data_IF_631881713505
#
_entry.id   IF_631881713505
#
_cell.length_a   1.000
_cell.length_b   1.000
_cell.length_c   1.000
_cell.angle_alpha   90.00
_cell.angle_beta   90.00
_cell.angle_gamma   90.00
#
_symmetry.space_group_name_H-M   'P 1'
#
loop_
_entity.id
_entity.type
_entity.pdbx_description
1 polymer ?
#
# COMPACT_ATOMS: atom_id res chain seq x y z
N UNK A 1 18.16 -4.31 -33.06
CA UNK A 1 17.55 -5.76 -33.25
C UNK A 1 17.52 -5.69 -31.34
N UNK A 2 18.04 -5.34 -30.89
CA UNK A 2 17.85 -5.74 -29.35
C UNK A 2 16.56 -5.50 -28.88
N UNK A 3 15.93 -4.08 -28.74
CA UNK A 3 14.23 -4.11 -28.74
C UNK A 3 13.44 -4.56 -28.76
N UNK A 4 13.78 -5.39 -29.71
CA UNK A 4 12.50 -6.59 -30.55
C UNK A 4 12.70 -7.84 -29.48
N UNK A 5 13.86 -8.39 -29.67
CA UNK A 5 14.18 -9.29 -28.55
C UNK A 5 13.95 -9.23 -27.37
N UNK A 6 13.78 -8.06 -26.90
CA UNK A 6 13.47 -7.53 -25.02
C UNK A 6 12.05 -7.74 -25.23
N UNK A 7 11.29 -6.98 -26.58
CA UNK A 7 10.02 -6.90 -26.64
C UNK A 7 9.38 -8.64 -26.66
N UNK A 8 10.13 -9.44 -27.23
CA UNK A 8 9.46 -10.63 -27.60
C UNK A 8 9.90 -11.85 -26.10
N UNK A 9 10.64 -11.73 -25.31
CA UNK A 9 10.96 -12.29 -23.89
C UNK A 9 10.27 -11.45 -22.96
N UNK A 10 9.93 -10.59 -22.76
CA UNK A 10 8.76 -10.16 -21.87
C UNK A 10 7.55 -10.17 -22.41
N UNK A 11 7.08 -10.44 -23.80
CA UNK A 11 5.97 -11.11 -24.03
C UNK A 11 5.49 -12.36 -23.87
N UNK A 12 6.48 -13.18 -23.56
CA UNK A 12 5.76 -14.47 -23.46
C UNK A 12 5.97 -14.72 -21.72
N UNK A 13 6.79 -14.14 -20.82
CA UNK A 13 6.77 -13.82 -19.88
C UNK A 13 5.24 -13.70 -19.29
N UNK A 14 4.83 -12.57 -19.62
CA UNK A 14 3.48 -11.68 -19.43
C UNK A 14 1.88 -12.96 -20.16
N UNK A 15 2.54 -13.18 -20.95
CA UNK A 15 1.55 -14.19 -21.36
C UNK A 15 1.52 -15.83 -20.27
N UNK A 16 3.06 -16.28 -20.29
CA UNK A 16 2.80 -17.07 -18.82
C UNK A 16 1.89 -16.98 -17.19
N UNK A 17 2.02 -15.85 -17.24
CA UNK A 17 1.55 -14.83 -16.14
C UNK A 17 0.32 -14.86 -16.05
N UNK A 18 -0.14 -14.00 -16.67
CA UNK A 18 -2.23 -14.08 -17.62
C UNK A 18 -2.40 -15.26 -17.63
N UNK A 19 -1.68 -16.33 -18.02
CA UNK A 19 -2.21 -17.72 -18.41
C UNK A 19 -2.24 -18.35 -17.35
N UNK A 20 -1.50 -18.18 -16.32
CA UNK A 20 -1.19 -18.64 -14.80
C UNK A 20 -2.73 -18.47 -13.73
N UNK A 21 -2.33 -17.01 -14.26
CA UNK A 21 -4.03 -16.26 -13.44
C UNK A 21 -5.29 -17.00 -13.81
N UNK A 22 -5.19 -17.04 -14.92
CA UNK A 22 -6.39 -17.43 -15.75
C UNK A 22 -6.63 -18.71 -15.02
N UNK A 23 -5.57 -20.10 -15.21
CA UNK A 23 -6.21 -21.06 -14.73
C UNK A 23 -6.30 -21.04 -13.51
N UNK A 24 -5.08 -20.13 -12.46
CA UNK A 24 -5.86 -20.49 -11.24
C UNK A 24 -7.26 -20.05 -10.63
N UNK A 25 -7.87 -18.70 -11.29
CA UNK A 25 -8.98 -18.37 -11.20
C UNK A 25 -10.27 -19.26 -11.53
N UNK A 26 -9.53 -19.71 -12.76
CA UNK A 26 -10.70 -20.98 -13.48
C UNK A 26 -10.46 -22.46 -12.08
N UNK A 27 -9.52 -22.31 -11.98
CA UNK A 27 -9.49 -23.57 -11.01
C UNK A 27 -10.31 -23.55 -9.35
N UNK A 28 -10.31 -22.21 -8.90
CA UNK A 28 -11.10 -21.97 -7.82
C UNK A 28 -12.23 -21.80 -8.12
N UNK A 29 -12.61 -21.15 -9.06
CA UNK A 29 -14.30 -21.40 -10.02
C UNK A 29 -14.76 -22.90 -9.88
N UNK A 30 -14.23 -23.23 -10.19
CA UNK A 30 -14.58 -25.17 -10.31
C UNK A 30 -14.90 -25.50 -8.90
N UNK A 31 -13.68 -25.63 -8.04
CA UNK A 31 -14.03 -25.99 -6.31
C UNK A 31 -15.07 -25.13 -5.85
N UNK A 32 -15.12 -24.24 -6.10
CA UNK A 32 -16.30 -23.08 -5.25
C UNK A 32 -16.76 -21.97 -6.66
N UNK A 33 -18.13 -22.54 -6.59
CA UNK A 33 -18.61 -21.83 -7.70
C UNK A 33 -19.14 -20.02 -7.09
N UNK A 34 -19.15 -19.95 -5.60
CA UNK A 34 -19.15 -18.67 -5.44
C UNK A 34 -17.90 -17.72 -5.83
N UNK A 35 -16.78 -18.37 -5.86
CA UNK A 35 -15.92 -17.24 -6.71
C UNK A 35 -15.81 -16.58 -7.49
N UNK A 36 -16.80 -17.15 -8.49
CA UNK A 36 -17.03 -16.11 -9.45
C UNK A 36 -18.05 -15.29 -9.31
N UNK A 37 -18.50 -15.04 -8.49
CA UNK A 37 -20.01 -14.08 -7.61
C UNK A 37 -19.63 -12.65 -8.13
N UNK A 38 -20.33 -11.90 -8.99
CA UNK A 38 -20.28 -10.89 -8.94
C UNK A 38 -20.23 -9.92 -7.84
N UNK A 39 -20.35 -10.15 -6.58
CA UNK A 39 -19.83 -9.69 -5.12
C UNK A 39 -18.41 -9.86 -4.72
N UNK A 40 -17.84 -11.43 -4.97
CA UNK A 40 -16.44 -11.70 -5.01
C UNK A 40 -15.79 -11.13 -5.57
N UNK A 41 -16.09 -11.04 -6.90
CA UNK A 41 -14.92 -9.76 -8.07
C UNK A 41 -15.16 -8.73 -7.64
N UNK A 42 -16.21 -8.43 -7.59
CA UNK A 42 -15.83 -6.72 -6.59
C UNK A 42 -15.06 -6.63 -5.55
N UNK A 43 -15.12 -7.47 -4.28
CA UNK A 43 -14.16 -7.62 -3.50
C UNK A 43 -13.31 -7.99 -4.04
N UNK A 44 -12.68 -8.45 -5.22
CA UNK A 44 -11.13 -8.89 -5.36
C UNK A 44 -10.41 -7.72 -5.92
N UNK A 45 -11.23 -6.73 -6.46
CA UNK A 45 -10.65 -6.00 -7.29
C UNK A 45 -10.72 -4.34 -6.68
N UNK A 46 -11.44 -4.42 -5.46
CA UNK A 46 -11.29 -3.29 -4.29
C UNK A 46 -9.97 -3.81 -3.56
N UNK A 47 -9.61 -5.08 -3.23
CA UNK A 47 -9.00 -5.53 -2.45
C UNK A 47 -7.66 -5.30 -3.66
N UNK A 48 -7.40 -5.32 -4.42
CA UNK A 48 -6.30 -5.26 -5.56
C UNK A 48 -5.73 -3.60 -5.67
N UNK A 49 -7.18 -2.08 -5.33
CA UNK A 49 -6.74 -1.18 -6.12
C UNK A 49 -4.98 -0.87 -5.05
N UNK A 50 -5.30 -0.82 -4.35
CA UNK A 50 -4.45 -0.46 -3.48
C UNK A 50 -3.13 -1.07 -3.34
N UNK A 51 -2.84 -2.17 -3.91
CA UNK A 51 -1.39 -3.02 -3.82
C UNK A 51 -1.45 -2.62 -5.54
N UNK A 52 -2.05 -2.30 -6.27
CA UNK A 52 -1.96 -1.82 -7.54
C UNK A 52 -1.53 -0.47 -7.84
N UNK A 53 -1.38 1.03 -6.79
CA UNK A 53 -1.11 1.66 -6.62
C UNK A 53 0.50 1.46 -5.89
N UNK A 54 0.81 0.87 -5.09
CA UNK A 54 1.79 0.66 -4.12
C UNK A 54 2.51 -0.57 -5.44
N UNK A 55 2.37 -0.77 -6.11
CA UNK A 55 2.99 -1.72 -7.30
C UNK A 55 3.90 -0.41 -8.42
N UNK A 56 2.89 0.33 -8.63
CA UNK A 56 3.49 1.49 -8.93
C UNK A 56 4.72 2.32 -8.23
N UNK A 57 4.14 2.55 -7.17
CA UNK A 57 5.42 3.41 -6.61
C UNK A 57 6.90 2.25 -6.60
N UNK A 58 6.90 1.13 -6.13
CA UNK A 58 8.01 -0.07 -6.27
C UNK A 58 8.21 0.40 -7.80
N UNK A 59 7.67 0.00 -8.92
CA UNK A 59 8.43 -0.12 -9.95
C UNK A 59 9.21 0.64 -10.29
N UNK A 60 9.30 1.94 -9.68
CA UNK A 60 10.18 3.42 -9.75
C UNK A 60 11.19 2.93 -9.34
N UNK A 61 11.20 2.12 -7.62
CA UNK A 61 12.24 1.32 -7.03
C UNK A 61 13.05 0.26 -7.63
N UNK A 62 12.43 -0.29 -8.41
CA UNK A 62 12.69 -1.50 -9.40
C UNK A 62 13.59 -0.96 -9.85
N UNK A 63 13.41 -0.13 -10.85
CA UNK A 63 13.99 0.41 -12.13
C UNK A 63 15.24 1.12 -11.87
N UNK A 64 15.51 1.58 -10.30
CA UNK A 64 16.64 2.31 -9.80
C UNK A 64 17.77 1.23 -9.63
N UNK A 65 16.95 -0.38 -9.13
CA UNK A 65 17.77 -1.22 -9.05
C UNK A 65 17.80 -1.27 -7.69
N UNK A 66 17.02 -0.55 -6.63
CA UNK A 66 16.89 -1.04 -5.47
C UNK A 66 15.49 -1.86 -5.07
N UNK A 67 15.69 -1.98 -3.56
CA UNK A 67 14.68 -2.54 -2.80
C UNK A 67 14.47 -2.03 -1.45
N UNK A 68 12.82 -1.69 -1.63
CA UNK A 68 12.12 -0.89 -0.74
C UNK A 68 11.07 -1.76 0.20
N UNK A 69 11.65 -2.56 1.38
CA UNK A 69 10.47 -2.95 2.34
C UNK A 69 9.89 -2.30 2.93
N UNK A 70 10.01 -1.08 2.81
CA UNK A 70 9.26 -0.22 3.78
C UNK A 70 7.77 -0.23 3.43
N UNK A 71 7.25 0.36 2.20
CA UNK A 71 6.22 0.73 1.42
C UNK A 71 5.11 0.05 1.96
N UNK A 72 5.31 -0.84 2.45
CA UNK A 72 3.65 -1.69 3.10
C UNK A 72 3.60 -0.72 4.57
N UNK A 73 4.55 -0.42 5.56
CA UNK A 73 4.56 0.00 6.75
C UNK A 73 4.49 1.25 6.75
N UNK A 74 5.04 1.90 5.67
CA UNK A 74 5.12 3.40 5.62
C UNK A 74 3.67 3.39 4.99
N UNK A 75 2.99 3.08 4.63
CA UNK A 75 0.77 2.90 3.90
C UNK A 75 0.43 3.01 5.20
N UNK A 76 0.51 2.12 6.34
CA UNK A 76 0.06 1.38 7.69
C UNK A 76 0.29 2.64 8.26
N UNK A 77 1.35 3.62 8.58
CA UNK A 77 1.90 4.44 9.26
C UNK A 77 0.97 5.90 8.82
N UNK A 78 1.29 5.69 7.64
CA UNK A 78 0.47 7.30 6.83
C UNK A 78 -0.81 7.12 7.22
N UNK A 79 -1.67 6.20 7.41
CA UNK A 79 -3.30 5.61 7.58
C UNK A 79 -3.47 6.07 9.09
N UNK A 80 -2.21 5.41 10.19
CA UNK A 80 -2.07 5.35 11.61
C UNK A 80 -2.25 6.83 11.77
N UNK A 81 -1.30 7.63 11.91
CA UNK A 81 -0.95 8.64 12.16
C UNK A 81 -2.09 9.77 11.51
N UNK A 82 -2.94 9.60 10.61
CA UNK A 82 -3.58 10.26 9.78
C UNK A 82 -5.06 10.19 10.14
N UNK A 83 -5.17 9.37 10.42
CA UNK A 83 -6.78 8.86 11.31
C UNK A 83 -6.84 9.12 12.91
N UNK A 84 -5.85 9.03 13.23
CA UNK A 84 -5.20 9.66 15.05
C UNK A 84 -5.44 10.92 15.00
N UNK A 85 -4.44 11.89 13.68
CA UNK A 85 -4.76 13.24 14.01
C UNK A 85 -6.43 14.01 13.68
N UNK A 86 -7.05 13.33 12.49
CA UNK A 86 -7.92 13.64 12.32
C UNK A 86 -9.34 13.15 13.31
N UNK A 87 -9.15 12.14 13.98
CA UNK A 87 -10.16 11.62 14.85
C UNK A 87 -10.17 12.50 16.37
N UNK A 88 -9.04 13.30 16.67
CA UNK A 88 -9.39 14.01 17.65
C UNK A 88 -9.68 15.54 17.20
N UNK A 89 -9.14 15.90 16.32
CA UNK A 89 -9.59 17.23 15.70
C UNK A 89 -11.43 17.63 15.61
N UNK A 90 -11.17 18.76 16.21
CA UNK A 90 -12.84 19.58 16.68
C UNK A 90 -13.46 19.14 15.50
N UNK A 91 -12.95 19.63 14.15
CA UNK A 91 -13.77 19.53 12.74
C UNK A 91 -14.23 18.37 12.26
N UNK A 92 -13.42 17.59 12.74
CA UNK A 92 -13.77 16.04 12.35
C UNK A 92 -13.37 15.56 10.79
N UNK A 93 -13.05 16.51 10.41
CA UNK A 93 -12.73 17.15 8.97
C UNK A 93 -11.90 15.70 8.18
N UNK A 94 -12.67 14.83 7.76
CA UNK A 94 -12.36 13.54 7.04
C UNK A 94 -11.56 13.64 6.21
N UNK A 95 -11.71 15.03 5.30
CA UNK A 95 -11.08 15.42 3.53
C UNK A 95 -9.62 15.77 3.84
N UNK A 96 -9.37 15.98 4.98
CA UNK A 96 -7.59 16.21 5.69
C UNK A 96 -6.83 14.66 5.65
N UNK A 97 -7.86 13.27 5.58
CA UNK A 97 -6.71 12.60 6.07
C UNK A 97 -6.09 11.77 4.89
N UNK A 98 -6.27 12.53 3.67
CA UNK A 98 -6.04 11.81 2.30
C UNK A 98 -4.66 12.83 2.39
N UNK A 99 -4.54 14.17 2.31
CA UNK A 99 -3.46 14.98 2.14
C UNK A 99 -2.42 14.62 3.56
N UNK A 100 -2.99 14.29 4.69
CA UNK A 100 -1.93 13.70 5.61
C UNK A 100 -1.22 12.72 5.37
N UNK A 101 -2.02 11.99 5.07
CA UNK A 101 -1.19 10.46 4.51
C UNK A 101 -0.59 10.78 3.44
N UNK A 102 -0.40 11.13 2.56
CA UNK A 102 0.39 11.73 1.10
C UNK A 102 1.59 12.50 1.89
N UNK A 103 1.51 13.66 2.86
CA UNK A 103 2.54 14.71 3.42
C UNK A 103 3.25 13.25 4.20
N UNK A 104 2.98 12.56 5.30
CA UNK A 104 3.59 11.45 6.18
C UNK A 104 4.39 10.55 5.49
N UNK A 105 3.31 10.28 4.07
CA UNK A 105 4.27 8.91 2.90
C UNK A 105 5.48 9.71 1.99
N UNK A 106 5.43 11.11 1.96
CA UNK A 106 6.43 11.77 1.39
C UNK A 106 7.71 12.11 2.22
N UNK A 107 7.43 12.23 3.53
CA UNK A 107 8.60 12.47 4.48
C UNK A 107 8.74 11.22 4.17
N UNK A 108 8.65 10.06 4.80
CA UNK A 108 9.24 8.44 4.62
C UNK A 108 9.95 8.51 3.24
N UNK A 109 9.46 8.94 2.51
CA UNK A 109 10.13 8.54 0.98
C UNK A 109 11.79 9.36 1.21
N UNK A 110 11.61 10.52 1.30
CA UNK A 110 12.45 11.71 1.15
C UNK A 110 13.30 11.09 2.69
N UNK A 111 13.26 10.65 3.67
CA UNK A 111 14.18 9.70 4.42
C UNK A 111 14.95 8.71 3.88
N UNK A 112 14.19 7.92 3.17
CA UNK A 112 15.12 6.71 2.60
C UNK A 112 15.65 6.94 1.27
N UNK A 113 15.13 8.05 0.48
CA UNK A 113 15.90 8.91 -0.93
C UNK A 113 17.41 9.67 0.01
N UNK A 114 17.18 10.23 1.05
CA UNK A 114 18.20 10.92 1.61
C UNK A 114 19.14 9.75 2.01
N UNK A 115 18.86 8.97 2.87
CA UNK A 115 19.78 7.28 3.30
C UNK A 115 20.14 6.71 1.99
N UNK A 116 19.31 6.43 1.14
CA UNK A 116 20.36 5.84 0.21
C UNK A 116 21.35 6.95 -0.59
N UNK A 117 20.55 7.81 -0.98
CA UNK A 117 21.36 8.87 -2.34
C UNK A 117 22.34 9.59 -1.70
N UNK A 118 22.09 10.45 -0.08
CA UNK A 118 23.52 10.94 0.38
C UNK A 118 24.32 10.33 1.60
N UNK A 119 23.65 9.36 2.22
CA UNK A 119 24.46 8.70 3.31
C UNK A 119 24.86 7.02 2.52
N UNK A 120 25.05 6.68 1.43
CA UNK A 120 25.32 5.65 0.61
C UNK A 120 24.95 4.49 0.83
N UNK A 121 23.38 4.39 1.83
CA UNK A 121 23.50 3.06 2.57
C UNK A 121 23.18 2.37 1.40
N UNK A 122 22.71 0.75 1.59
CA UNK A 122 22.22 0.08 0.66
C UNK A 122 20.47 0.19 0.72
N UNK A 123 20.03 0.50 -0.59
CA UNK A 123 18.87 0.36 -0.17
C UNK A 123 17.57 -0.16 0.79
N UNK A 124 17.82 -1.84 0.61
CA UNK A 124 17.94 -2.73 1.79
C UNK A 124 17.58 -2.67 3.28
N UNK A 125 19.00 -2.00 3.39
CA UNK A 125 19.49 -1.68 4.84
C UNK A 125 18.47 -0.58 4.79
N UNK A 126 18.79 0.44 4.09
CA UNK A 126 17.75 1.93 4.68
C UNK A 126 16.11 1.20 4.96
N UNK A 127 15.55 0.84 4.45
CA UNK A 127 14.08 0.54 3.72
C UNK A 127 13.65 -0.48 4.59
N UNK A 128 14.31 -1.53 5.29
CA UNK A 128 14.11 -2.29 6.57
C UNK A 128 14.26 -1.65 7.99
N UNK A 129 15.67 -0.41 8.40
CA UNK A 129 15.51 0.52 9.02
C UNK A 129 14.17 1.42 8.88
N UNK A 130 13.88 1.83 8.39
CA UNK A 130 12.53 2.73 8.15
C UNK A 130 11.40 1.95 7.89
N UNK A 131 11.35 0.85 7.63
CA UNK A 131 9.91 -0.27 8.23
C UNK A 131 9.80 -0.53 9.93
N UNK A 132 10.62 -0.82 10.53
CA UNK A 132 11.04 -0.84 11.37
C UNK A 132 10.30 0.33 12.24
N UNK A 133 11.04 1.15 12.08
CA UNK A 133 10.75 2.86 12.65
C UNK A 133 9.46 3.63 12.75
N UNK A 134 8.65 2.95 10.90
CA UNK A 134 7.51 3.61 10.80
C UNK A 134 6.88 3.15 11.57
N UNK A 135 6.66 1.71 11.88
CA UNK A 135 5.69 0.90 12.12
C UNK A 135 5.70 1.31 13.65
N UNK A 136 6.94 1.53 14.35
CA UNK A 136 7.12 1.81 16.11
C UNK A 136 6.85 3.32 16.19
N UNK A 137 6.96 4.45 15.53
CA UNK A 137 6.91 5.89 15.58
C UNK A 137 5.13 5.87 15.52
N UNK A 138 4.47 4.94 14.71
CA UNK A 138 3.60 5.68 14.11
C UNK A 138 2.20 5.10 15.53
N UNK A 139 2.79 3.82 15.92
CA UNK A 139 1.86 3.11 17.19
C UNK A 139 1.58 4.06 18.48
N UNK A 140 3.12 4.68 18.52
CA UNK A 140 3.38 5.73 19.75
C UNK A 140 2.44 6.85 19.36
N UNK A 141 2.84 7.82 18.29
CA UNK A 141 2.18 8.71 18.29
C UNK A 141 0.20 8.42 18.27
N UNK A 142 -0.25 7.65 17.59
CA UNK A 142 -1.54 7.12 17.65
C UNK A 142 -1.42 7.16 19.27
N UNK A 143 -1.36 6.38 19.77
CA UNK A 143 -1.40 5.80 21.46
C UNK A 143 -1.57 7.90 22.42
N UNK A 144 -0.46 8.09 21.96
CA UNK A 144 -0.42 9.85 22.75
C UNK A 144 -1.54 10.87 22.20
N UNK A 145 -1.56 10.65 20.78
CA UNK A 145 -2.82 11.53 20.56
C UNK A 145 -3.79 11.36 20.48
N UNK A 146 -4.86 9.75 20.78
CA UNK A 146 -6.19 9.13 20.93
C UNK A 146 -6.01 8.75 22.26
N UNK A 147 -4.91 8.84 23.43
CA UNK A 147 -5.06 8.26 24.29
C UNK A 147 -5.50 6.99 24.92
N UNK A 148 -5.71 6.43 23.80
CA UNK A 148 -6.08 4.65 23.62
C UNK A 148 -4.65 3.56 23.29
N UNK A 149 -4.22 2.72 23.98
CA UNK A 149 -3.55 1.55 23.37
C UNK A 149 -4.28 0.40 22.22
N UNK A 150 -5.55 1.07 21.54
CA UNK A 150 -5.95 -0.33 20.39
C UNK A 150 -5.42 0.47 19.46
N UNK A 151 -4.66 -0.45 18.80
CA UNK A 151 -3.89 0.15 17.15
C UNK A 151 -4.54 0.11 16.40
N UNK A 152 -5.74 -0.20 16.48
CA UNK A 152 -7.19 0.15 15.49
C UNK A 152 -7.54 1.37 15.46
N UNK A 153 -7.29 2.51 14.91
CA UNK A 153 -7.69 3.89 14.95
C UNK A 153 -8.58 3.93 13.47
N UNK A 154 -9.83 3.88 13.47
CA UNK A 154 -10.98 4.16 12.36
C UNK A 154 -10.93 5.52 12.52
N UNK A 155 -10.68 6.21 10.97
CA UNK A 155 -10.75 7.51 11.10
C UNK A 155 -12.36 7.76 10.63
N UNK A 156 -13.26 8.59 10.97
CA UNK A 156 -14.25 9.04 11.21
C UNK A 156 -14.83 9.50 9.74
N UNK A 157 -14.35 8.89 8.45
CA UNK A 157 -14.28 9.13 7.29
C UNK A 157 -15.87 8.54 6.66
N UNK A 158 -16.54 9.49 7.13
CA UNK A 158 -18.58 9.21 6.93
C UNK A 158 -18.28 8.69 5.66
N UNK A 159 -17.88 9.45 4.73
CA UNK A 159 -17.99 9.22 2.72
C UNK A 159 -17.53 8.20 2.29
N UNK A 160 -15.94 8.02 2.91
CA UNK A 160 -15.24 6.50 2.65
C UNK A 160 -15.76 5.56 3.61
N UNK A 161 -16.33 5.53 4.43
CA UNK A 161 -17.41 4.38 5.00
C UNK A 161 -18.50 4.33 4.59
N UNK A 162 -18.95 5.18 4.15
CA UNK A 162 -20.28 4.74 2.95
C UNK A 162 -19.76 4.36 1.79
N UNK A 163 -18.22 4.62 1.03
CA UNK A 163 -18.34 4.22 0.12
C UNK A 163 -17.74 2.62 0.12
N UNK A 164 -17.40 2.14 1.11
CA UNK A 164 -16.45 0.90 1.46
C UNK A 164 -17.67 -0.02 2.44
N UNK A 165 -18.51 0.85 3.19
CA UNK A 165 -19.43 0.09 4.08
C UNK A 165 -20.98 -0.38 2.93
N UNK A 166 -21.09 0.08 1.98
CA UNK A 166 -21.88 -0.45 1.05
C UNK A 166 -22.04 -2.41 0.55
N UNK A 167 -21.41 -2.62 1.12
CA UNK A 167 -20.95 -4.42 0.73
C UNK A 167 -20.41 -5.06 1.75
N UNK A 168 -22.02 -5.11 3.27
CA UNK A 168 -21.77 -6.12 3.87
C UNK A 168 -23.43 -6.65 4.03
#
# INVERSE_FOLDING_TARGET
VKTLDYLKVNGKQNMIIIGATVVLFLLFTLINPNYAKQNNISTMIKSFAPYALLGLGVTFVIATGGIDLSIGTVMYASSVVAGAICKVSPSHNSWAVIPLMVIIGLLFGLLNGFLVAKCKLPPFIATLGTMLFSRGISAVIAQIITKSTSAIIYPPIGWLQDLFATYN
#
